data_IF_859459705609
#
_entry.id   IF_859459705609
#
_cell.length_a   1.000
_cell.length_b   1.000
_cell.length_c   1.000
_cell.angle_alpha   90.00
_cell.angle_beta   90.00
_cell.angle_gamma   90.00
#
_symmetry.space_group_name_H-M   'P 1'
#
loop_
_entity.id
_entity.type
_entity.pdbx_description
1 polymer ?
#
# COMPACT_ATOMS: atom_id res chain seq x y z
N UNK A 1 -12.27 1.74 19.64
CA UNK A 1 -12.71 1.18 18.56
C UNK A 1 -13.39 2.42 18.27
N UNK A 2 -13.20 2.84 16.68
CA UNK A 2 -13.46 3.60 15.77
C UNK A 2 -12.63 5.26 15.55
N UNK A 3 -12.19 5.33 14.83
CA UNK A 3 -12.10 6.66 13.84
C UNK A 3 -10.52 6.48 12.43
N UNK A 4 -9.64 5.29 12.84
CA UNK A 4 -8.86 5.05 11.94
C UNK A 4 -9.41 4.14 10.74
N UNK A 5 -10.58 3.30 10.83
CA UNK A 5 -11.28 2.46 9.21
C UNK A 5 -11.92 3.68 8.98
N UNK A 6 -11.77 4.99 9.11
CA UNK A 6 -13.57 5.48 8.48
C UNK A 6 -12.57 6.78 7.26
N UNK A 7 -11.66 6.74 7.10
CA UNK A 7 -10.83 7.80 6.35
C UNK A 7 -10.18 6.91 5.57
N UNK A 8 -9.81 5.87 6.19
CA UNK A 8 -9.34 4.60 5.10
C UNK A 8 -10.42 4.14 4.56
N UNK A 9 -11.49 3.98 4.72
CA UNK A 9 -12.77 2.82 4.38
C UNK A 9 -13.57 4.27 3.45
N UNK A 10 -13.84 5.45 3.88
CA UNK A 10 -14.01 6.30 3.14
C UNK A 10 -13.42 6.94 1.31
N UNK A 11 -11.71 6.45 1.44
CA UNK A 11 -10.48 6.40 0.48
C UNK A 11 -11.00 5.21 -0.31
N UNK A 12 -10.73 3.76 0.24
CA UNK A 12 -11.44 2.67 -0.58
C UNK A 12 -12.41 2.60 -1.31
N UNK A 13 -14.14 3.54 -0.11
CA UNK A 13 -15.04 3.26 -0.88
C UNK A 13 -14.71 4.69 -2.21
N UNK A 14 -13.90 5.32 -2.28
CA UNK A 14 -13.63 6.25 -4.03
C UNK A 14 -12.51 5.16 -4.50
N UNK A 15 -12.07 4.43 -4.19
CA UNK A 15 -10.62 3.52 -4.50
C UNK A 15 -11.95 2.21 -5.38
N UNK A 16 -12.82 2.11 -5.11
CA UNK A 16 -13.63 0.80 -5.42
C UNK A 16 -14.06 1.12 -7.11
N UNK A 17 -14.13 2.46 -7.77
CA UNK A 17 -14.11 3.07 -9.21
C UNK A 17 -13.04 2.53 -9.82
N UNK A 18 -11.85 2.19 -9.28
CA UNK A 18 -10.59 2.00 -9.84
C UNK A 18 -10.33 0.33 -9.79
N UNK A 19 -9.59 -0.05 -11.23
CA UNK A 19 -9.05 -1.71 -10.75
C UNK A 19 -7.69 -1.60 -10.39
N UNK A 20 -7.33 -0.14 -10.04
CA UNK A 20 -5.71 -0.24 -8.85
C UNK A 20 -6.23 0.62 -8.17
N UNK A 21 -5.15 0.13 -7.18
CA UNK A 21 -4.92 1.18 -5.59
C UNK A 21 -3.72 1.62 -5.16
N UNK A 22 -3.24 1.89 -4.95
CA UNK A 22 -2.02 2.79 -4.03
C UNK A 22 -2.18 3.44 -2.51
N UNK A 23 -1.33 1.76 -2.00
CA UNK A 23 -1.36 2.01 -0.85
C UNK A 23 -0.07 3.05 -0.18
N UNK A 24 -0.13 3.98 0.50
CA UNK A 24 1.24 5.24 0.45
C UNK A 24 0.93 5.54 2.07
N UNK A 25 2.21 5.58 2.60
CA UNK A 25 2.52 5.99 3.53
C UNK A 25 4.39 5.75 4.17
N UNK A 26 4.57 5.33 5.69
CA UNK A 26 5.47 4.75 6.06
C UNK A 26 5.00 3.09 6.10
N UNK A 27 5.97 2.20 5.97
CA UNK A 27 5.88 0.74 5.88
C UNK A 27 6.92 0.08 7.15
N UNK A 28 6.26 -1.07 7.72
CA UNK A 28 7.19 -1.82 8.19
C UNK A 28 6.57 -3.19 8.91
N UNK A 29 7.46 -4.12 9.15
CA UNK A 29 7.06 -5.30 9.67
C UNK A 29 7.33 -5.70 10.85
N UNK A 30 7.06 -6.63 11.35
CA UNK A 30 7.27 -7.65 12.75
C UNK A 30 6.96 -8.77 13.04
N UNK A 31 7.32 -9.68 13.60
CA UNK A 31 6.98 -11.47 13.48
C UNK A 31 5.95 -11.45 13.78
N UNK A 32 5.39 -10.73 14.77
CA UNK A 32 3.99 -10.26 15.36
C UNK A 32 2.63 -10.02 14.23
N UNK A 33 2.88 -9.38 13.30
CA UNK A 33 2.63 -8.88 12.37
C UNK A 33 1.93 -10.80 11.22
N UNK A 34 3.00 -11.19 11.09
CA UNK A 34 2.86 -12.54 10.57
C UNK A 34 2.76 -12.48 9.08
N UNK A 35 1.91 -13.67 8.20
CA UNK A 35 1.98 -13.65 7.32
C UNK A 35 0.13 -13.98 6.52
N UNK A 36 -0.50 -13.62 5.67
CA UNK A 36 -1.65 -13.79 4.53
C UNK A 36 -1.36 -14.18 3.88
N UNK A 37 -2.62 -14.92 2.82
CA UNK A 37 -2.89 -15.44 2.23
C UNK A 37 -3.14 -14.36 0.82
N UNK A 38 -2.68 -14.25 -0.26
CA UNK A 38 -3.42 -13.28 -1.03
C UNK A 38 -4.78 -13.70 -1.80
N UNK A 39 -5.68 -12.78 -1.76
CA UNK A 39 -7.17 -13.40 -2.17
C UNK A 39 -7.22 -13.55 -3.97
N UNK A 40 -8.43 -14.11 -4.30
CA UNK A 40 -7.91 -14.27 -5.43
C UNK A 40 -8.61 -12.92 -6.35
N UNK A 41 -7.71 -13.24 -7.48
CA UNK A 41 -7.78 -12.11 -8.53
C UNK A 41 -7.01 -10.58 -8.19
N UNK A 42 -6.40 -11.09 -6.80
CA UNK A 42 -5.70 -9.98 -6.62
C UNK A 42 -4.28 -9.99 -6.67
N UNK A 43 -3.29 -8.83 -6.96
CA UNK A 43 -2.15 -8.81 -7.16
C UNK A 43 -1.67 -7.64 -6.24
N UNK A 44 -0.55 -7.52 -5.40
CA UNK A 44 -0.04 -7.29 -4.54
C UNK A 44 1.62 -6.66 -5.52
N UNK A 45 1.93 -5.36 -5.66
CA UNK A 45 2.95 -4.98 -6.62
C UNK A 45 3.70 -4.40 -5.40
N UNK A 46 5.07 -4.99 -5.00
CA UNK A 46 6.00 -4.02 -4.12
C UNK A 46 7.15 -3.43 -5.36
N UNK A 47 7.46 -1.88 -4.28
CA UNK A 47 8.61 -1.63 -5.56
C UNK A 47 10.12 -1.29 -4.88
N UNK A 48 10.45 -2.63 -3.67
CA UNK A 48 11.35 -2.62 -3.13
C UNK A 48 11.60 -4.11 -2.50
N UNK A 49 12.93 -4.32 -2.33
CA UNK A 49 12.97 -5.59 -1.55
C UNK A 49 12.76 -5.70 -0.11
N UNK A 50 12.43 -6.49 0.17
CA UNK A 50 11.94 -7.14 1.87
C UNK A 50 12.91 -6.58 2.14
N UNK A 51 12.83 -5.88 4.27
CA UNK A 51 13.59 -5.68 4.80
C UNK A 51 14.29 -4.44 4.23
N UNK A 52 13.85 -3.43 3.26
CA UNK A 52 14.72 -2.48 2.62
C UNK A 52 13.53 -0.98 2.88
N UNK A 53 14.00 0.09 2.92
CA UNK A 53 13.50 1.26 3.12
C UNK A 53 13.46 1.92 1.75
N UNK A 54 12.18 2.46 1.67
CA UNK A 54 11.78 2.91 0.17
C UNK A 54 12.67 4.13 -0.16
N UNK A 55 13.08 4.08 -0.59
CA UNK A 55 13.81 5.97 -0.55
C UNK A 55 12.85 6.88 -1.39
N UNK A 56 12.89 7.95 -1.22
CA UNK A 56 12.20 9.07 -1.94
C UNK A 56 12.10 9.11 -2.77
N UNK A 57 13.05 8.81 -3.61
CA UNK A 57 12.82 8.84 -5.79
C UNK A 57 11.89 7.76 -5.69
N UNK A 58 11.90 6.53 -5.10
CA UNK A 58 11.29 5.28 -5.83
C UNK A 58 9.67 6.13 -5.27
N UNK A 59 9.54 6.10 -3.82
CA UNK A 59 8.28 6.77 -3.38
C UNK A 59 7.52 7.79 -4.36
N UNK A 60 8.02 8.45 -5.09
CA UNK A 60 7.36 9.66 -6.00
C UNK A 60 7.51 9.09 -7.27
N UNK A 61 8.21 8.11 -7.61
CA UNK A 61 7.82 7.42 -8.80
C UNK A 61 6.82 6.65 -8.62
N UNK A 62 6.27 6.02 -7.50
CA UNK A 62 5.53 5.33 -7.25
C UNK A 62 4.31 6.33 -7.40
N UNK A 63 3.86 7.38 -6.80
CA UNK A 63 3.34 8.62 -6.93
C UNK A 63 2.62 8.84 -8.49
N UNK A 64 3.65 8.98 -9.49
CA UNK A 64 3.46 9.39 -11.08
C UNK A 64 3.35 7.85 -11.30
N UNK A 65 3.84 6.42 -11.18
CA UNK A 65 3.34 5.72 -11.82
C UNK A 65 2.14 5.36 -12.28
N UNK A 66 1.30 5.89 -11.43
CA UNK A 66 -0.31 4.98 -11.31
C UNK A 66 -0.67 6.37 -12.70
N UNK A 67 -0.42 7.14 -12.98
CA UNK A 67 -0.42 8.37 -13.71
C UNK A 67 -0.18 7.81 -15.25
N UNK A 68 0.43 7.20 -15.65
CA UNK A 68 1.34 6.62 -16.99
C UNK A 68 1.83 5.01 -16.33
N UNK A 69 0.91 3.98 -17.05
CA UNK A 69 0.61 2.58 -17.15
C UNK A 69 2.62 2.33 -17.67
N UNK A 70 3.56 2.63 -17.15
CA UNK A 70 4.70 2.79 -17.55
C UNK A 70 6.09 2.83 -16.51
N UNK A 71 6.31 1.41 -16.61
CA UNK A 71 7.91 1.32 -16.57
C UNK A 71 8.37 1.08 -15.54
N UNK A 72 7.68 1.25 -14.50
CA UNK A 72 8.92 1.06 -12.81
C UNK A 72 8.53 -0.89 -12.82
N UNK A 73 9.98 -1.38 -13.30
CA UNK A 73 9.87 -2.67 -12.96
C UNK A 73 9.75 -3.11 -11.21
N UNK A 74 8.45 -3.38 -10.64
CA UNK A 74 8.15 -3.77 -9.15
C UNK A 74 8.70 -4.87 -9.09
N UNK A 75 9.79 -4.75 -7.58
CA UNK A 75 10.94 -5.42 -7.28
C UNK A 75 10.91 -6.94 -7.32
N UNK A 76 8.43 -6.95 -6.77
CA UNK A 76 8.33 -8.65 -6.65
C UNK A 76 7.07 -7.99 -7.23
N UNK A 77 6.18 -8.77 -7.86
CA UNK A 77 4.64 -8.55 -7.71
C UNK A 77 4.22 -10.19 -7.15
N UNK A 78 3.03 -10.36 -6.13
CA UNK A 78 2.82 -11.32 -5.32
C UNK A 78 1.74 -11.44 -6.25
N UNK A 79 0.80 -12.89 -6.52
CA UNK A 79 -0.37 -12.88 -7.27
C UNK A 79 -1.33 -13.59 -5.80
N UNK A 80 -2.25 -13.98 -6.04
CA UNK A 80 -3.62 -15.00 -5.70
C UNK A 80 -2.58 -16.12 -5.34
N UNK A 81 -3.05 -16.33 -3.75
CA UNK A 81 -2.97 -17.52 -3.84
C UNK A 81 -1.72 -17.85 -2.55
N UNK A 82 -0.35 -16.79 -3.41
CA UNK A 82 0.85 -16.57 -2.40
C UNK A 82 0.80 -15.90 -1.32
N UNK A 83 1.74 -16.37 -0.66
CA UNK A 83 2.34 -15.74 0.90
C UNK A 83 2.37 -14.65 0.95
N UNK A 84 2.08 -13.44 1.49
CA UNK A 84 2.62 -12.27 1.97
C UNK A 84 3.08 -11.41 3.32
N UNK A 85 3.72 -11.11 3.79
CA UNK A 85 4.15 -10.73 5.01
C UNK A 85 2.98 -9.62 4.99
N UNK A 86 2.60 -9.87 6.52
CA UNK A 86 1.45 -8.83 6.52
C UNK A 86 1.76 -7.46 7.02
N UNK A 87 2.79 -6.63 6.03
CA UNK A 87 3.18 -5.12 6.55
C UNK A 87 2.18 -4.01 7.34
N UNK A 88 2.35 -3.43 7.90
CA UNK A 88 1.46 -2.71 8.18
C UNK A 88 1.82 -1.02 7.66
N UNK A 89 1.02 -0.27 7.25
CA UNK A 89 0.73 0.90 6.41
C UNK A 89 1.00 1.97 7.98
N UNK A 90 1.81 2.86 8.20
CA UNK A 90 1.65 4.34 9.08
C UNK A 90 1.37 5.28 8.71
N UNK A 91 1.08 6.23 9.39
CA UNK A 91 0.93 7.51 8.89
C UNK A 91 2.33 8.36 8.15
N UNK A 92 1.83 8.98 7.34
CA UNK A 92 2.34 9.98 6.17
C UNK A 92 3.47 10.87 6.95
N UNK A 93 3.49 11.21 8.20
CA UNK A 93 4.30 12.16 9.00
C UNK A 93 5.82 12.43 8.31
N UNK A 94 5.80 13.70 7.28
CA UNK A 94 6.97 13.97 7.25
C UNK A 94 7.39 13.44 5.56
N UNK A 95 6.26 12.74 5.11
CA UNK A 95 6.41 11.90 3.58
C UNK A 95 6.14 12.96 2.53
N UNK A 96 7.42 13.23 1.73
CA UNK A 96 7.11 14.06 0.92
C UNK A 96 6.65 13.74 -0.67
N UNK A 97 5.73 13.17 -0.88
CA UNK A 97 4.81 13.00 -1.56
C UNK A 97 4.78 14.13 -2.36
N UNK A 98 4.80 13.94 -3.67
CA UNK A 98 4.79 15.49 -4.44
C UNK A 98 3.57 15.91 -4.98
N UNK A 99 2.77 15.85 -3.65
CA UNK A 99 1.21 16.80 -3.54
C UNK A 99 0.64 16.24 -4.52
N UNK A 100 0.78 15.32 -5.26
CA UNK A 100 -0.66 14.76 -6.27
C UNK A 100 -1.38 13.64 -5.71
N UNK A 101 -1.16 12.96 -4.24
CA UNK A 101 -1.78 12.36 -3.62
C UNK A 101 -2.93 12.88 -2.98
N UNK A 102 -3.22 14.25 -2.89
CA UNK A 102 -4.21 14.55 -2.17
C UNK A 102 -5.34 14.83 -3.22
N UNK A 103 -5.30 14.25 -4.22
CA UNK A 103 -6.76 14.14 -5.56
C UNK A 103 -6.86 13.32 -6.04
N UNK A 104 -6.48 12.49 -5.74
CA UNK A 104 -6.43 11.29 -6.62
C UNK A 104 -7.11 10.00 -6.59
N UNK A 105 -8.32 9.67 -6.24
CA UNK A 105 -9.32 8.67 -5.95
C UNK A 105 -8.82 7.37 -5.84
N UNK A 106 -7.54 7.04 -6.36
CA UNK A 106 -6.27 5.33 -5.96
C UNK A 106 -5.66 6.15 -4.57
N UNK A 107 -5.53 6.85 -3.90
CA UNK A 107 -3.94 6.56 -3.15
C UNK A 107 -4.94 6.23 -1.57
N UNK A 108 -4.85 5.33 -1.31
CA UNK A 108 -4.97 5.01 0.13
C UNK A 108 -3.78 4.78 1.04
N UNK A 109 -4.60 6.16 2.14
CA UNK A 109 -3.01 6.43 3.31
C UNK A 109 -3.77 6.42 4.73
N UNK A 110 -3.13 6.24 5.54
CA UNK A 110 -3.15 5.91 7.30
C UNK A 110 -3.15 7.29 8.10
N UNK A 111 -4.10 7.64 8.96
CA UNK A 111 -3.88 8.71 10.22
C UNK A 111 -3.33 7.21 11.82
N UNK A 112 -3.57 6.25 11.74
CA UNK A 112 -3.34 5.68 12.38
C UNK A 112 -2.29 5.34 13.28
N UNK A 113 -1.88 5.97 14.06
CA UNK A 113 -0.16 5.30 14.97
C UNK A 113 0.09 4.30 15.18
N UNK A 114 -0.72 3.27 15.23
CA UNK A 114 -0.66 1.79 15.59
C UNK A 114 -0.51 1.09 14.31
N UNK A 115 -0.38 2.34 13.07
CA UNK A 115 -0.35 1.28 11.53
C UNK A 115 -1.30 0.21 11.43
N UNK A 116 -2.17 0.37 9.86
CA UNK A 116 -3.09 -0.54 9.71
C UNK A 116 -2.53 -1.77 8.58
N UNK A 117 -2.85 -2.85 8.94
CA UNK A 117 -2.29 -4.54 8.43
C UNK A 117 -2.49 -4.31 7.14
N UNK A 118 -1.51 -4.58 5.91
CA UNK A 118 -2.25 -4.76 4.75
C UNK A 118 -2.94 -5.93 4.46
N UNK A 119 -3.05 -6.72 4.97
CA UNK A 119 -4.44 -7.73 5.14
C UNK A 119 -5.72 -7.53 5.08
N UNK A 120 -5.62 -6.09 5.82
CA UNK A 120 -6.89 -5.56 6.11
C UNK A 120 -7.17 -4.60 4.70
N UNK A 121 -6.32 -4.12 4.48
CA UNK A 121 -6.27 -2.96 3.27
C UNK A 121 -6.74 -3.63 1.78
N UNK A 122 -5.95 -5.04 1.89
CA UNK A 122 -6.50 -6.06 0.96
C UNK A 122 -7.66 -6.38 0.91
N UNK A 123 -8.19 -6.74 2.13
CA UNK A 123 -9.31 -7.26 2.42
C UNK A 123 -10.48 -6.72 1.40
N UNK A 124 -10.65 -5.32 1.83
CA UNK A 124 -11.24 -4.26 1.29
C UNK A 124 -10.89 -3.74 -0.33
N UNK A 125 -10.16 -4.62 -0.86
CA UNK A 125 -9.39 -4.41 -2.02
C UNK A 125 -9.67 -5.22 -3.04
N UNK A 126 -10.46 -6.51 -2.87
CA UNK A 126 -10.04 -7.77 -3.72
C UNK A 126 -10.82 -7.32 -4.83
N UNK A 127 -9.78 -8.69 -5.57
CA UNK A 127 -9.96 -8.31 -6.92
C UNK A 127 -9.01 -7.07 -7.70
N UNK A 128 -8.57 -6.38 -7.10
CA UNK A 128 -7.36 -5.04 -7.82
C UNK A 128 -5.78 -5.63 -7.40
N UNK A 129 -5.58 -4.42 -8.46
CA UNK A 129 -3.99 -4.57 -8.55
C UNK A 129 -3.83 -3.62 -7.57
N UNK A 130 -2.94 -3.89 -6.45
CA UNK A 130 -2.75 -3.40 -5.26
C UNK A 130 -1.14 -2.63 -5.52
N UNK A 131 -0.97 -2.11 -5.22
CA UNK A 131 0.30 -1.16 -4.95
C UNK A 131 1.00 -0.63 -3.70
N UNK A 132 2.23 -1.19 -2.97
CA UNK A 132 2.76 -0.85 -1.88
C UNK A 132 3.80 0.28 -2.10
N UNK A 133 3.59 1.70 -1.43
CA UNK A 133 4.35 2.53 -1.91
C UNK A 133 4.69 2.89 -0.81
N UNK A 134 5.28 1.99 0.09
CA UNK A 134 5.45 2.57 1.52
C UNK A 134 6.94 1.53 2.22
N UNK A 135 7.28 1.65 3.01
CA UNK A 135 8.68 0.73 3.36
C UNK A 135 8.60 -0.53 3.34
N UNK A 136 9.50 -1.36 3.26
CA UNK A 136 9.37 -3.03 4.11
C UNK A 136 10.33 -3.14 5.41
N UNK A 137 10.52 -2.08 5.75
CA UNK A 137 11.55 -2.61 7.17
C UNK A 137 11.13 -3.25 7.88
N UNK A 138 11.95 -4.40 8.80
CA UNK A 138 12.32 -4.81 9.52
C UNK A 138 12.10 -4.53 11.25
N UNK A 139 11.36 -4.46 12.10
CA UNK A 139 11.01 -3.56 13.17
C UNK A 139 11.37 -4.62 14.33
#
# INVERSE_FOLDING_TARGET
MGKVSDRVAALNSQARSSSSVVFSGHGGWSSADGEFTIPASTTITFYQADGVSLGNRTGQLVDSLTRFNSGASGHETLRAGQKCKNYRLYPREQLSLMGHSKFEQRFVTTNDDAGVPLQDLVSQNIGKDCHWAACRNHM
#
